data_IF_443512004217
#
_entry.id   IF_443512004217
#
_cell.length_a   1.000
_cell.length_b   1.000
_cell.length_c   1.000
_cell.angle_alpha   90.00
_cell.angle_beta   90.00
_cell.angle_gamma   90.00
#
_symmetry.space_group_name_H-M   'P 1'
#
loop_
_entity.id
_entity.type
_entity.pdbx_description
1 polymer ?
#
# COMPACT_ATOMS: atom_id res chain seq x y z
N UNK A 1 -1.58 11.10 -63.79
CA UNK A 1 -2.43 11.30 -61.96
C UNK A 1 -2.18 9.92 -61.49
N UNK A 2 -2.67 8.21 -62.22
CA UNK A 2 -3.21 6.87 -61.48
C UNK A 2 -1.61 6.47 -60.80
N UNK A 3 -0.60 6.39 -61.58
CA UNK A 3 0.93 6.72 -60.50
C UNK A 3 1.16 6.91 -59.15
N UNK A 4 0.51 8.98 -59.24
CA UNK A 4 1.05 9.17 -58.28
C UNK A 4 0.21 8.92 -56.90
N UNK A 5 -1.29 8.79 -57.30
CA UNK A 5 -2.18 7.87 -56.17
C UNK A 5 -2.20 6.73 -56.13
N UNK A 6 -1.60 5.83 -56.13
CA UNK A 6 -0.98 4.24 -56.24
C UNK A 6 0.05 4.92 -55.24
N UNK A 7 1.13 5.25 -55.01
CA UNK A 7 2.59 5.94 -54.33
C UNK A 7 2.33 6.37 -52.99
N UNK A 8 0.91 7.37 -53.35
CA UNK A 8 0.18 7.71 -52.08
C UNK A 8 -0.40 6.99 -51.20
N UNK A 9 -0.75 6.46 -51.63
CA UNK A 9 -2.02 5.08 -51.25
C UNK A 9 -1.06 3.87 -50.47
N UNK A 10 0.33 3.64 -50.94
CA UNK A 10 0.99 2.41 -50.10
C UNK A 10 2.32 3.08 -49.38
N UNK A 11 2.07 4.75 -49.24
CA UNK A 11 2.85 5.22 -48.25
C UNK A 11 2.25 5.46 -47.09
N UNK A 12 0.52 5.41 -46.89
CA UNK A 12 -0.52 5.57 -46.24
C UNK A 12 -0.71 4.38 -45.27
N UNK A 13 -0.96 3.60 -46.15
CA UNK A 13 -0.78 1.91 -45.67
C UNK A 13 0.47 1.44 -45.36
N UNK A 14 1.71 2.05 -45.32
CA UNK A 14 2.71 1.35 -44.63
C UNK A 14 3.05 2.29 -42.93
N UNK A 15 2.51 3.84 -43.04
CA UNK A 15 2.43 4.08 -42.02
C UNK A 15 1.53 3.78 -40.73
N UNK A 16 0.81 2.86 -41.17
CA UNK A 16 -0.40 2.32 -40.40
C UNK A 16 -0.16 0.86 -39.95
N UNK A 17 0.66 0.63 -40.55
CA UNK A 17 1.48 -0.75 -39.79
C UNK A 17 2.38 -0.90 -39.03
N UNK A 18 3.23 0.44 -38.88
CA UNK A 18 3.71 1.10 -37.55
C UNK A 18 3.55 1.42 -36.21
N UNK A 19 2.10 2.07 -36.74
CA UNK A 19 1.53 2.23 -35.07
C UNK A 19 1.06 0.90 -34.13
N UNK A 20 1.14 -0.11 -35.06
CA UNK A 20 0.78 -1.13 -34.45
C UNK A 20 1.45 -2.10 -33.37
N UNK A 21 3.16 -1.74 -33.90
CA UNK A 21 4.10 -2.65 -33.57
C UNK A 21 4.02 -1.58 -31.98
N UNK A 22 4.34 -0.68 -32.11
CA UNK A 22 4.76 -0.09 -30.56
C UNK A 22 3.58 -0.11 -29.68
N UNK A 23 2.34 -0.40 -30.47
CA UNK A 23 1.16 -0.36 -28.98
C UNK A 23 1.57 -1.51 -28.41
N UNK A 24 2.10 -2.65 -29.27
CA UNK A 24 2.13 -4.32 -28.47
C UNK A 24 2.91 -4.55 -27.71
N UNK A 25 4.42 -3.85 -27.72
CA UNK A 25 5.53 -3.52 -26.48
C UNK A 25 5.40 -2.81 -26.04
N UNK A 26 4.88 -1.72 -25.44
CA UNK A 26 4.08 -1.04 -24.86
C UNK A 26 2.78 -1.82 -23.48
N UNK A 27 2.22 -3.03 -24.61
CA UNK A 27 1.06 -3.54 -23.28
C UNK A 27 1.89 -4.64 -22.96
N UNK A 28 3.50 -5.20 -23.54
CA UNK A 28 3.34 -6.53 -23.10
C UNK A 28 4.71 -5.25 -21.62
N UNK A 29 5.37 -4.39 -21.72
CA UNK A 29 5.64 -3.66 -20.67
C UNK A 29 5.14 -3.28 -19.50
N UNK A 30 3.54 -2.98 -19.78
CA UNK A 30 2.56 -2.87 -19.00
C UNK A 30 2.03 -3.89 -17.91
N UNK A 31 2.26 -5.13 -18.86
CA UNK A 31 1.77 -7.01 -18.33
C UNK A 31 2.89 -6.85 -17.28
N UNK A 32 4.44 -6.74 -17.17
CA UNK A 32 5.49 -6.93 -16.98
C UNK A 32 4.56 -5.95 -15.33
N UNK A 33 4.08 -5.07 -14.87
CA UNK A 33 4.20 -4.00 -14.23
C UNK A 33 2.59 -5.26 -13.28
N UNK A 34 1.78 -6.19 -13.71
CA UNK A 34 0.89 -6.82 -12.97
C UNK A 34 1.36 -7.08 -11.53
N UNK A 35 2.61 -7.14 -10.78
CA UNK A 35 2.97 -7.30 -9.27
C UNK A 35 3.33 -5.91 -8.84
N UNK A 36 3.08 -5.06 -8.98
CA UNK A 36 3.22 -3.65 -8.03
C UNK A 36 1.98 -3.63 -7.26
N UNK A 37 2.34 -3.85 -5.95
CA UNK A 37 1.39 -3.66 -4.86
C UNK A 37 0.50 -2.73 -4.66
N UNK A 38 -0.48 -3.98 -6.05
CA UNK A 38 -2.02 -3.70 -6.20
C UNK A 38 -2.77 -5.14 -5.53
N UNK A 39 -1.89 -5.92 -5.18
CA UNK A 39 -2.48 -7.08 -5.11
C UNK A 39 -2.88 -7.11 -2.97
N UNK A 40 -4.25 -7.26 -3.04
CA UNK A 40 -4.80 -7.76 -2.05
C UNK A 40 -3.93 -8.26 -0.55
N UNK A 41 -3.42 -7.23 0.17
CA UNK A 41 -2.86 -7.67 1.47
C UNK A 41 -3.69 -8.43 2.37
N UNK A 42 -3.26 -9.06 3.08
CA UNK A 42 -3.86 -9.78 4.48
C UNK A 42 -4.38 -8.49 5.30
N UNK A 43 -5.67 -8.36 5.81
CA UNK A 43 -6.41 -7.19 6.37
C UNK A 43 -6.12 -8.21 8.09
N UNK A 44 -5.75 -7.28 8.81
CA UNK A 44 -6.07 -7.51 10.60
C UNK A 44 -6.87 -7.08 10.85
N UNK A 45 -8.00 -8.26 11.60
CA UNK A 45 -9.19 -7.42 12.02
C UNK A 45 -9.15 -6.80 13.79
N UNK A 46 -9.35 -5.65 13.86
CA UNK A 46 -9.68 -4.58 14.81
C UNK A 46 -10.50 -5.09 15.85
N UNK A 47 -11.32 -5.47 15.55
CA UNK A 47 -12.33 -5.71 16.63
C UNK A 47 -12.31 -7.11 16.96
N UNK A 48 -11.48 -7.21 17.97
CA UNK A 48 -11.20 -8.71 18.05
C UNK A 48 -11.70 -8.67 19.96
N UNK A 49 -11.43 -9.88 20.39
CA UNK A 49 -11.87 -10.02 21.88
C UNK A 49 -10.66 -9.92 22.59
N UNK A 50 -9.36 -9.88 22.02
CA UNK A 50 -7.84 -9.17 22.81
C UNK A 50 -8.03 -7.82 22.56
N UNK A 51 -8.01 -7.31 21.62
CA UNK A 51 -8.41 -5.34 21.58
C UNK A 51 -9.27 -5.08 22.82
N UNK A 52 -10.75 -5.82 22.92
CA UNK A 52 -11.47 -5.45 23.49
C UNK A 52 -10.87 -5.90 25.53
N UNK A 53 -10.05 -6.88 25.59
CA UNK A 53 -9.35 -7.14 27.07
C UNK A 53 -8.62 -6.04 26.92
N UNK A 54 -7.49 -5.42 26.09
CA UNK A 54 -7.02 -4.31 26.41
C UNK A 54 -7.43 -2.95 26.89
N UNK A 55 -8.31 -2.77 26.12
CA UNK A 55 -9.38 -1.37 25.84
C UNK A 55 -9.95 -1.48 27.60
N UNK A 56 -10.74 -2.82 27.83
CA UNK A 56 -11.51 -3.14 29.29
C UNK A 56 -10.13 -3.41 30.54
N UNK A 57 -9.40 -3.84 30.35
CA UNK A 57 -8.59 -4.34 31.61
C UNK A 57 -7.52 -4.03 31.71
N UNK A 58 -6.72 -2.98 30.44
CA UNK A 58 -4.96 -2.84 30.65
C UNK A 58 -5.01 -1.29 30.57
N UNK A 59 -5.99 -0.78 29.45
CA UNK A 59 -5.37 0.65 29.30
C UNK A 59 -5.92 1.25 30.44
N UNK A 60 -7.17 0.97 31.46
CA UNK A 60 -7.29 1.54 32.49
C UNK A 60 -6.33 1.63 33.59
N UNK A 61 -5.01 0.53 33.57
CA UNK A 61 -4.35 0.25 34.49
C UNK A 61 -3.03 1.27 34.86
N UNK A 62 -3.43 1.82 33.39
CA UNK A 62 -1.58 2.00 32.99
C UNK A 62 -1.65 3.97 33.59
N UNK A 63 -0.77 4.07 34.23
CA UNK A 63 -1.12 5.68 35.36
C UNK A 63 -0.22 6.38 34.51
N UNK A 64 -0.98 7.65 33.78
CA UNK A 64 -0.43 8.79 33.07
C UNK A 64 -0.20 9.89 33.53
N UNK A 65 0.64 10.38 33.40
CA UNK A 65 0.65 12.04 33.67
C UNK A 65 -0.51 12.84 33.35
N UNK A 66 -0.55 14.23 33.99
CA UNK A 66 -1.47 15.06 33.62
C UNK A 66 -1.29 15.27 32.64
N UNK A 67 -2.44 15.73 31.69
CA UNK A 67 -2.73 16.03 30.12
C UNK A 67 -2.35 14.85 28.96
N UNK A 68 -2.09 13.50 29.80
CA UNK A 68 -1.90 12.27 28.65
C UNK A 68 -2.71 11.65 28.55
N UNK A 69 -3.29 11.08 27.42
CA UNK A 69 -4.01 9.97 27.09
C UNK A 69 -3.68 9.04 26.56
N UNK A 70 -3.95 7.55 27.00
CA UNK A 70 -3.63 6.18 26.29
C UNK A 70 -4.77 6.02 25.65
N UNK A 71 -4.91 5.27 24.13
CA UNK A 71 -5.58 4.48 23.82
C UNK A 71 -5.51 3.70 22.57
N UNK A 72 -5.56 2.31 22.42
CA UNK A 72 -5.11 1.52 21.19
C UNK A 72 -5.48 2.37 20.14
N UNK A 73 -4.75 2.59 19.08
CA UNK A 73 -4.85 2.79 18.14
C UNK A 73 -4.73 1.64 16.89
N UNK A 74 -4.10 0.60 17.28
CA UNK A 74 -4.32 -0.11 15.82
C UNK A 74 -3.73 -1.89 16.69
N UNK A 75 -4.35 -2.62 16.19
CA UNK A 75 -3.60 -4.23 16.15
C UNK A 75 -2.86 -4.38 15.23
N UNK A 76 -1.22 -4.92 15.18
CA UNK A 76 -0.45 -5.34 14.28
C UNK A 76 0.38 -6.23 14.86
N UNK A 77 0.58 -7.25 14.37
CA UNK A 77 1.15 -8.79 14.72
C UNK A 77 2.84 -8.25 14.39
N UNK A 78 3.45 -8.89 15.37
CA UNK A 78 4.98 -8.93 15.20
C UNK A 78 5.43 -6.97 15.06
N UNK A 79 4.96 -6.07 15.69
CA UNK A 79 5.27 -4.65 15.53
C UNK A 79 6.49 -4.42 16.23
N UNK A 80 7.55 -3.92 16.00
CA UNK A 80 7.98 -3.25 16.52
C UNK A 80 8.45 -1.71 16.18
N UNK A 81 8.83 -0.90 15.10
CA UNK A 81 9.19 0.48 14.82
C UNK A 81 7.95 0.36 14.08
N UNK A 82 7.72 1.85 14.14
CA UNK A 82 6.51 2.71 13.30
C UNK A 82 7.08 3.76 12.37
N UNK A 83 6.30 4.27 11.43
CA UNK A 83 6.46 5.60 10.96
C UNK A 83 5.35 6.22 10.73
N UNK A 84 5.00 7.66 11.29
CA UNK A 84 3.48 8.61 10.64
C UNK A 84 3.62 8.93 9.91
N UNK A 85 2.93 8.71 8.98
CA UNK A 85 2.70 10.29 7.97
C UNK A 85 2.88 11.81 7.66
N UNK A 86 3.06 12.58 7.18
CA UNK A 86 2.57 13.86 7.97
C UNK A 86 1.26 14.35 8.05
N UNK A 87 0.38 13.68 7.18
CA UNK A 87 -0.92 14.40 7.79
C UNK A 87 -1.70 13.45 8.91
N UNK A 88 -0.89 12.37 9.25
CA UNK A 88 -1.15 11.78 10.61
C UNK A 88 -2.07 10.97 10.57
N UNK A 89 -2.63 10.31 9.33
CA UNK A 89 -3.46 9.22 8.96
C UNK A 89 -2.98 7.98 8.48
N UNK A 90 -1.63 7.68 8.18
CA UNK A 90 -1.16 6.47 8.07
C UNK A 90 0.19 6.15 8.90
N UNK A 91 0.28 4.65 9.35
CA UNK A 91 1.25 4.37 9.98
C UNK A 91 1.55 3.09 9.34
N UNK A 92 2.99 3.29 9.23
CA UNK A 92 4.07 2.45 8.35
C UNK A 92 4.27 1.61 9.84
N UNK A 93 4.02 0.08 9.80
CA UNK A 93 4.53 -0.67 11.06
C UNK A 93 5.60 -1.72 10.80
N UNK A 94 6.87 -1.76 10.95
CA UNK A 94 7.89 -2.49 10.48
C UNK A 94 7.57 -3.43 11.55
N UNK A 95 7.80 -5.01 11.16
CA UNK A 95 7.99 -6.09 11.75
C UNK A 95 9.36 -6.86 11.99
N UNK A 96 9.91 -7.71 12.65
CA UNK A 96 10.86 -9.01 13.02
C UNK A 96 10.75 -10.04 11.97
N UNK A 97 9.41 -10.11 11.35
CA UNK A 97 9.52 -11.06 10.08
C UNK A 97 9.80 -10.29 8.97
N UNK A 98 8.66 -10.69 8.27
CA UNK A 98 8.61 -10.33 6.56
C UNK A 98 8.03 -9.26 5.70
N UNK A 99 6.83 -8.79 7.05
CA UNK A 99 5.73 -7.96 6.75
C UNK A 99 6.03 -6.83 7.13
N UNK A 100 5.22 -5.63 6.07
CA UNK A 100 5.38 -4.59 6.98
C UNK A 100 3.53 -4.24 6.73
N UNK A 101 3.33 -3.84 7.92
CA UNK A 101 1.66 -3.23 8.12
C UNK A 101 1.76 -1.72 8.01
N UNK A 102 0.64 -1.53 7.23
CA UNK A 102 0.04 -0.14 6.82
C UNK A 102 -1.49 0.03 7.98
N UNK A 103 -1.12 0.77 8.97
CA UNK A 103 -2.41 1.07 9.62
C UNK A 103 -3.28 2.35 9.16
N UNK A 104 -4.51 2.41 9.08
CA UNK A 104 -4.61 3.99 8.25
C UNK A 104 -5.88 4.12 8.79
N UNK A 105 -6.32 5.31 9.75
CA UNK A 105 -7.01 6.12 10.50
C UNK A 105 -7.52 6.99 9.36
N UNK A 106 -8.86 6.96 8.69
CA UNK A 106 -9.47 8.07 7.31
C UNK A 106 -10.08 9.32 8.17
N UNK A 107 -10.95 9.21 9.45
CA UNK A 107 -11.65 9.75 9.78
C UNK A 107 -11.23 10.74 11.37
N UNK A 108 -9.55 10.07 11.33
CA UNK A 108 -8.67 11.25 12.41
C UNK A 108 -9.11 11.15 13.46
N UNK A 109 -10.11 9.97 14.23
CA UNK A 109 -10.21 9.64 15.36
C UNK A 109 -9.39 9.26 16.81
N UNK A 110 -8.10 8.87 16.18
CA UNK A 110 -7.26 8.35 16.76
C UNK A 110 -7.30 6.66 16.75
N UNK A 111 -8.01 6.31 16.08
CA UNK A 111 -8.30 4.30 15.99
C UNK A 111 -8.02 4.35 14.34
N UNK A 112 -7.22 3.09 14.52
CA UNK A 112 -7.16 3.05 12.74
C UNK A 112 -8.27 2.34 11.86
N UNK A 113 -9.15 2.69 11.13
CA UNK A 113 -10.07 1.78 10.42
C UNK A 113 -9.73 0.75 9.89
N UNK A 114 -8.07 0.20 9.45
CA UNK A 114 -8.31 -1.00 8.52
C UNK A 114 -6.91 -0.78 8.64
N UNK A 115 -6.42 -2.27 9.19
CA UNK A 115 -4.67 -2.44 9.00
C UNK A 115 -4.50 -3.69 8.20
N UNK A 116 -3.48 -3.07 7.22
CA UNK A 116 -3.37 -4.27 6.09
C UNK A 116 -1.87 -4.27 5.83
N UNK A 117 -1.91 -5.47 4.69
CA UNK A 117 -0.07 -5.60 4.65
C UNK A 117 0.24 -4.66 3.82
N UNK A 118 1.68 -3.63 3.89
CA UNK A 118 1.72 -2.80 2.99
C UNK A 118 2.64 -3.81 1.96
N UNK A 119 2.02 -3.44 0.29
CA UNK A 119 2.90 -4.06 -0.52
C UNK A 119 3.45 -5.63 -0.52
N UNK A 120 2.20 -6.56 -0.77
CA UNK A 120 2.32 -7.87 -0.06
C UNK A 120 3.33 -8.53 -1.63
N UNK A 121 3.34 -7.56 -2.31
CA UNK A 121 4.48 -8.61 -3.81
C UNK A 121 5.42 -8.32 -3.73
N UNK A 122 5.97 -7.44 -2.28
CA UNK A 122 7.36 -7.15 -2.17
C UNK A 122 7.99 -7.82 -0.80
N UNK A 123 8.97 -8.83 -1.27
CA UNK A 123 9.62 -9.54 -0.29
C UNK A 123 10.50 -8.79 0.73
N UNK A 124 9.78 -8.79 2.10
CA UNK A 124 10.82 -7.81 3.04
C UNK A 124 11.95 -8.84 3.64
N UNK A 125 12.81 -8.32 3.85
CA UNK A 125 14.04 -9.37 5.16
C UNK A 125 13.81 -8.54 6.63
N UNK A 126 13.52 -8.64 7.60
CA UNK A 126 13.14 -7.40 8.57
C UNK A 126 12.89 -6.80 8.84
N UNK A 127 11.80 -5.86 8.45
CA UNK A 127 11.98 -4.57 8.38
C UNK A 127 11.24 -4.23 9.60
N UNK A 128 12.31 -3.78 10.11
CA UNK A 128 11.80 -3.53 11.24
C UNK A 128 12.03 -1.89 11.71
N UNK A 129 12.72 -1.00 11.14
CA UNK A 129 12.90 0.39 10.94
C UNK A 129 12.05 1.27 10.09
N UNK A 130 11.32 1.44 9.83
CA UNK A 130 10.37 2.18 8.54
C UNK A 130 10.56 3.47 8.76
N UNK A 131 10.92 4.37 8.17
CA UNK A 131 11.11 5.76 8.18
C UNK A 131 10.31 6.91 6.85
N UNK A 132 9.62 7.99 7.44
CA UNK A 132 8.76 8.78 6.13
C UNK A 132 9.61 9.70 5.91
N UNK A 133 9.78 9.84 4.95
CA UNK A 133 10.81 11.36 4.59
C UNK A 133 9.71 12.40 3.37
#
# INVERSE_FOLDING_TARGET
>A
MKKIFSLVLSILTLTFFISSVFADENVKKLSAFKKTGTEAGIVIPQDTKFAANIKKNILPKIKMPPGFKIELFALAPDARHMAVSRNKGTVWIGTRKTKVWQATDRDMDNIADTVEEFSPSVKFDIPNGPCYS
#
